data_IF_551113530281
#
_entry.id   IF_551113530281
#
_cell.length_a   1.000
_cell.length_b   1.000
_cell.length_c   1.000
_cell.angle_alpha   90.00
_cell.angle_beta   90.00
_cell.angle_gamma   90.00
#
_symmetry.space_group_name_H-M   'P 1'
#
loop_
_entity.id
_entity.type
_entity.pdbx_description
1 polymer ?
#
# COMPACT_ATOMS: atom_id res chain seq x y z
N UNK A 1 -11.61 -6.34 14.89
CA UNK A 1 -11.33 -5.85 16.81
C UNK A 1 -10.18 -6.16 17.41
N UNK A 2 -10.03 -7.27 17.58
CA UNK A 2 -9.11 -7.60 18.23
C UNK A 2 -8.07 -6.99 18.00
N UNK A 3 -7.61 -7.28 16.44
CA UNK A 3 -6.32 -6.57 15.87
C UNK A 3 -6.52 -5.28 15.86
N UNK A 4 -7.60 -4.03 15.96
CA UNK A 4 -7.23 -2.76 16.61
C UNK A 4 -7.15 -2.55 17.70
N UNK A 5 -7.63 -3.70 19.19
CA UNK A 5 -6.92 -3.12 20.18
C UNK A 5 -5.57 -3.45 20.49
N UNK A 6 -5.21 -4.80 19.44
CA UNK A 6 -3.52 -5.18 19.48
C UNK A 6 -2.74 -4.17 18.95
N UNK A 7 -2.98 -3.77 18.11
CA UNK A 7 -2.84 -2.67 17.54
C UNK A 7 -2.51 -1.27 18.16
N UNK A 8 -3.67 -1.23 18.79
CA UNK A 8 -3.31 0.19 19.74
C UNK A 8 -2.51 -0.08 21.36
N UNK A 9 -2.43 -1.16 21.59
CA UNK A 9 -1.76 -1.75 22.93
C UNK A 9 -0.05 -1.32 22.35
N UNK A 10 0.04 -2.22 21.51
CA UNK A 10 1.71 -1.72 20.83
C UNK A 10 1.95 -0.58 20.00
N UNK A 11 1.30 0.55 20.11
CA UNK A 11 1.35 1.71 19.42
C UNK A 11 1.26 1.63 17.95
N UNK A 12 1.09 0.99 17.34
CA UNK A 12 0.99 1.10 15.90
C UNK A 12 -0.65 2.73 15.29
N UNK A 13 -0.35 2.95 14.27
CA UNK A 13 -0.70 3.93 13.70
C UNK A 13 -2.58 3.26 12.86
N UNK A 14 -2.08 2.16 12.34
CA UNK A 14 -3.38 1.28 11.53
C UNK A 14 -2.97 -0.13 11.60
N UNK A 15 -4.48 -0.81 11.19
CA UNK A 15 -3.90 -2.23 10.78
C UNK A 15 -4.49 -2.29 9.23
N UNK A 16 -3.85 -2.84 8.70
CA UNK A 16 -3.71 -3.76 6.90
C UNK A 16 -4.91 -4.88 6.81
N UNK A 17 -6.10 -4.33 5.61
CA UNK A 17 -6.99 -5.41 5.55
C UNK A 17 -7.29 -5.55 4.30
N UNK A 18 -8.08 -6.99 3.59
CA UNK A 18 -8.02 -6.85 2.52
C UNK A 18 -9.42 -6.67 1.61
N UNK A 19 -9.84 -6.15 0.15
CA UNK A 19 -10.74 -5.60 0.06
C UNK A 19 -11.35 -6.71 -1.24
N UNK A 20 -10.99 -7.93 -0.88
CA UNK A 20 -12.01 -8.65 -1.98
C UNK A 20 -13.86 -8.69 -2.01
N UNK A 21 -14.43 -8.02 -0.91
CA UNK A 21 -15.39 -7.87 -1.60
C UNK A 21 -16.42 -9.48 -1.58
N UNK A 22 -17.91 -9.09 -1.58
CA UNK A 22 -18.62 -9.95 -1.81
C UNK A 22 -19.49 -9.80 -3.10
N UNK A 23 -20.36 -10.58 -3.74
CA UNK A 23 -21.18 -10.02 -4.32
C UNK A 23 -21.40 -10.65 -6.05
N UNK A 24 -22.27 -10.87 -6.94
CA UNK A 24 -22.19 -11.30 -8.07
C UNK A 24 -21.64 -10.24 -9.32
N UNK A 25 -22.21 -9.08 -8.74
CA UNK A 25 -21.36 -8.26 -9.58
C UNK A 25 -19.69 -7.17 -8.68
N UNK A 26 -19.28 -6.60 -9.66
CA UNK A 26 -18.19 -5.72 -9.37
C UNK A 26 -18.84 -4.40 -8.31
N UNK A 27 -19.94 -3.52 -8.51
CA UNK A 27 -20.55 -2.73 -7.86
C UNK A 27 -21.19 -3.62 -6.50
N UNK A 28 -21.48 -4.73 -6.97
CA UNK A 28 -21.99 -5.45 -5.42
C UNK A 28 -21.06 -5.33 -4.80
N UNK A 29 -19.94 -5.96 -5.01
CA UNK A 29 -18.39 -6.37 -3.95
C UNK A 29 -18.10 -4.42 -3.68
N UNK A 30 -18.25 -3.66 -4.07
CA UNK A 30 -17.82 -2.91 -3.75
C UNK A 30 -18.64 -2.20 -2.88
N UNK A 31 -19.82 -2.07 -2.93
CA UNK A 31 -20.55 -1.43 -1.98
C UNK A 31 -21.08 -2.52 -0.53
N UNK A 32 -20.62 -3.73 -0.84
CA UNK A 32 -20.46 -4.95 0.39
C UNK A 32 -19.03 -4.52 0.88
N UNK A 33 -18.03 -4.14 0.00
CA UNK A 33 -16.63 -3.47 0.80
C UNK A 33 -16.93 -2.48 1.60
N UNK A 34 -17.15 -1.43 0.67
CA UNK A 34 -17.56 0.02 1.20
C UNK A 34 -17.88 -0.14 2.87
N UNK A 35 -19.23 -1.06 2.84
CA UNK A 35 -19.96 -1.35 3.79
C UNK A 35 -19.04 -1.93 5.19
N UNK A 36 -18.04 -2.92 5.06
CA UNK A 36 -17.36 -3.71 5.43
C UNK A 36 -16.21 -2.61 6.38
N UNK A 37 -15.52 -2.00 5.77
CA UNK A 37 -14.59 -1.16 5.56
C UNK A 37 -15.30 -0.21 6.67
N UNK A 38 -16.04 0.40 6.27
CA UNK A 38 -16.72 1.50 6.95
C UNK A 38 -17.15 1.30 8.75
N UNK A 39 -17.61 0.33 8.54
CA UNK A 39 -18.00 -0.30 10.48
C UNK A 39 -16.79 -0.73 11.20
N UNK A 40 -15.66 -1.46 10.52
CA UNK A 40 -14.10 -1.52 10.65
C UNK A 40 -14.11 -0.20 11.23
N UNK A 41 -13.60 0.64 10.51
CA UNK A 41 -13.10 2.00 10.41
C UNK A 41 -13.90 2.97 11.67
N UNK A 42 -15.23 2.77 11.69
CA UNK A 42 -15.99 3.57 13.01
C UNK A 42 -15.55 2.95 14.02
N UNK A 43 -14.73 1.61 14.11
CA UNK A 43 -14.69 0.39 15.26
C UNK A 43 -13.02 1.28 15.69
N UNK A 44 -12.01 1.66 14.21
CA UNK A 44 -10.51 1.81 14.50
C UNK A 44 -10.97 3.50 15.47
N UNK A 45 -11.38 4.24 15.03
CA UNK A 45 -11.47 5.72 15.60
C UNK A 45 -11.45 5.62 16.57
N UNK A 46 -12.50 4.92 17.66
CA UNK A 46 -12.59 5.06 18.67
C UNK A 46 -11.26 4.43 19.73
N UNK A 47 -10.30 3.69 18.73
CA UNK A 47 -8.94 3.62 19.37
C UNK A 47 -7.66 4.32 18.53
N UNK A 48 -7.81 5.32 18.28
CA UNK A 48 -7.21 5.71 17.37
C UNK A 48 -6.08 5.08 15.99
N UNK A 49 -6.81 4.49 15.29
CA UNK A 49 -6.63 3.03 14.97
C UNK A 49 -6.83 3.75 13.36
N UNK A 50 -6.40 3.31 12.00
CA UNK A 50 -6.70 3.39 10.85
C UNK A 50 -6.52 2.30 10.23
N UNK A 51 -7.60 2.06 9.01
CA UNK A 51 -7.63 0.89 8.87
C UNK A 51 -7.64 0.88 7.45
N UNK A 52 -6.51 0.05 6.74
CA UNK A 52 -5.92 0.15 5.39
C UNK A 52 -5.96 -0.61 4.76
N UNK A 53 -6.03 -0.65 3.57
CA UNK A 53 -6.52 -1.43 2.26
C UNK A 53 -5.09 -1.78 1.03
N UNK A 54 -4.56 -2.62 1.21
CA UNK A 54 -3.23 -2.97 0.36
C UNK A 54 -3.89 -3.30 -0.64
N UNK A 55 -3.77 -3.02 -2.42
CA UNK A 55 -3.82 -3.89 -3.50
C UNK A 55 -3.23 -5.29 -3.46
N UNK A 56 -4.26 -6.03 -3.48
CA UNK A 56 -3.86 -7.45 -2.77
C UNK A 56 -4.61 -8.69 -3.76
N UNK A 57 -4.77 -8.76 -5.07
CA UNK A 57 -4.95 -9.47 -6.03
C UNK A 57 -6.74 -9.19 -6.28
N UNK A 58 -7.45 -9.35 -7.48
CA UNK A 58 -8.60 -9.37 -8.03
C UNK A 58 -8.82 -8.29 -8.29
N UNK A 59 -9.97 -7.32 -7.81
CA UNK A 59 -10.52 -5.98 -7.85
C UNK A 59 -9.82 -5.08 -6.94
N UNK A 60 -8.88 -5.38 -5.65
CA UNK A 60 -7.99 -4.84 -4.74
C UNK A 60 -6.81 -4.42 -5.71
N UNK A 61 -6.76 -4.94 -6.72
CA UNK A 61 -5.22 -4.61 -7.87
C UNK A 61 -6.13 -3.46 -8.75
N UNK A 62 -7.42 -3.10 -8.83
CA UNK A 62 -7.45 -2.26 -9.84
C UNK A 62 -7.79 -0.67 -9.24
N UNK A 63 -6.67 -0.13 -9.44
CA UNK A 63 -6.20 1.31 -8.36
C UNK A 63 -7.73 2.22 -8.91
N UNK A 64 -8.40 2.12 -9.90
CA UNK A 64 -10.09 2.85 -9.94
C UNK A 64 -10.80 2.31 -8.85
N UNK A 65 -10.60 1.00 -8.82
CA UNK A 65 -11.77 0.37 -8.16
C UNK A 65 -11.81 0.72 -6.65
N UNK A 66 -10.44 0.29 -6.04
CA UNK A 66 -10.25 0.81 -5.00
C UNK A 66 -10.09 1.89 -4.68
N UNK A 67 -9.18 2.91 -5.13
CA UNK A 67 -10.11 4.26 -5.09
C UNK A 67 -10.86 4.87 -5.17
N UNK A 68 -12.26 4.20 -5.78
CA UNK A 68 -13.72 4.77 -5.77
C UNK A 68 -14.28 3.47 -4.45
N UNK A 69 -13.65 2.61 -4.13
CA UNK A 69 -14.57 2.23 -2.50
C UNK A 69 -13.74 3.15 -1.19
N UNK A 70 -12.40 3.27 -1.35
CA UNK A 70 -11.90 4.25 -0.07
C UNK A 70 -12.39 5.22 -0.08
N UNK A 71 -12.82 6.02 -1.21
CA UNK A 71 -13.37 7.73 -1.59
C UNK A 71 -15.12 7.17 -0.93
N UNK A 72 -15.75 6.07 -1.25
CA UNK A 72 -17.24 5.50 -1.02
C UNK A 72 -17.61 5.54 0.68
N UNK A 73 -16.39 4.78 1.28
CA UNK A 73 -16.48 4.75 2.64
C UNK A 73 -16.38 6.48 3.30
N UNK A 74 -15.64 7.09 3.08
CA UNK A 74 -15.75 8.88 3.55
C UNK A 74 -15.92 8.60 4.98
N UNK A 75 -14.50 8.38 4.86
CA UNK A 75 -13.87 8.31 6.59
C UNK A 75 -12.46 8.55 6.68
N UNK A 76 -11.92 9.37 7.36
CA UNK A 76 -10.42 10.42 7.08
C UNK A 76 -9.30 8.96 8.28
N UNK A 77 -9.62 8.02 9.20
CA UNK A 77 -9.06 6.44 9.02
C UNK A 77 -8.87 5.44 8.54
N UNK A 78 -9.95 5.30 7.20
CA UNK A 78 -9.66 4.79 6.49
C UNK A 78 -8.74 4.75 5.21
N UNK A 79 -7.89 4.33 4.58
CA UNK A 79 -7.22 4.68 3.93
C UNK A 79 -6.43 3.23 2.92
N UNK A 80 -5.61 3.56 2.11
CA UNK A 80 -4.46 2.83 1.17
C UNK A 80 -3.36 2.33 2.04
N UNK A 81 -2.94 0.99 1.83
CA UNK A 81 -1.39 1.03 1.65
C UNK A 81 -0.79 0.22 0.34
N UNK A 82 -0.48 1.81 -0.52
CA UNK A 82 0.01 1.20 -2.02
C UNK A 82 1.16 0.40 -1.66
N UNK A 83 1.01 -0.82 -2.64
CA UNK A 83 2.16 -2.20 -2.96
C UNK A 83 2.73 -1.49 -4.09
N UNK A 84 3.73 -1.71 -4.60
CA UNK A 84 4.76 -1.18 -5.93
C UNK A 84 4.13 -2.77 -6.66
N UNK A 85 4.28 -3.72 -6.20
CA UNK A 85 3.92 -4.65 -7.28
C UNK A 85 2.79 -5.67 -7.42
N UNK A 86 1.88 -5.25 -6.53
CA UNK A 86 0.35 -5.95 -5.95
C UNK A 86 -0.69 -5.57 -7.12
N UNK A 87 -0.55 -5.15 -8.55
CA UNK A 87 -1.64 -4.70 -9.61
C UNK A 87 -1.76 -6.03 -10.31
N UNK A 88 -1.12 -6.65 -10.30
CA UNK A 88 -1.58 -7.46 -11.51
C UNK A 88 -1.85 -7.41 -12.81
N UNK A 89 -2.51 -7.44 -13.67
CA UNK A 89 -2.93 -6.56 -15.02
C UNK A 89 -3.19 -5.33 -14.90
N UNK A 90 -2.93 -4.21 -14.10
CA UNK A 90 -3.40 -3.03 -14.23
C UNK A 90 -2.44 -2.36 -14.21
N UNK A 91 -2.13 -1.04 -14.75
CA UNK A 91 -1.03 -0.61 -14.48
C UNK A 91 0.07 0.34 -13.37
N UNK A 92 0.58 -0.74 -12.88
CA UNK A 92 1.26 -0.15 -11.21
C UNK A 92 1.25 1.37 -11.38
N UNK A 93 1.74 2.14 -12.29
CA UNK A 93 2.35 3.35 -11.59
C UNK A 93 1.13 4.48 -11.72
N UNK A 94 -0.31 4.24 -12.58
CA UNK A 94 -1.17 4.64 -12.42
C UNK A 94 -2.00 4.30 -11.29
N UNK A 95 -1.84 2.89 -10.68
CA UNK A 95 -2.27 2.26 -9.64
C UNK A 95 -2.05 2.84 -8.42
N UNK A 96 -0.40 3.07 -8.21
CA UNK A 96 -0.07 3.87 -7.08
C UNK A 96 -0.52 5.51 -7.53
N UNK A 97 -0.47 6.02 -8.25
CA UNK A 97 -0.91 7.61 -8.34
C UNK A 97 -2.38 7.59 -7.49
N UNK A 98 -3.38 6.40 -8.36
CA UNK A 98 -4.84 6.64 -7.90
C UNK A 98 -4.82 6.22 -6.30
N UNK A 99 -4.20 5.48 -5.75
CA UNK A 99 -3.92 4.96 -4.20
C UNK A 99 -3.42 6.05 -3.48
N UNK A 100 -2.07 6.92 -3.95
CA UNK A 100 -1.39 7.88 -2.51
C UNK A 100 -2.25 8.60 -2.23
N UNK A 101 -3.60 9.48 -2.65
CA UNK A 101 -4.30 10.39 -1.89
C UNK A 101 -5.06 9.54 -0.72
N UNK A 102 -5.43 8.09 -0.41
CA UNK A 102 -5.60 7.40 0.52
C UNK A 102 -4.38 7.04 1.92
N UNK A 103 -3.20 7.05 1.29
CA UNK A 103 -2.23 6.43 1.89
C UNK A 103 -1.75 6.82 3.21
N UNK A 104 -1.90 5.46 4.35
CA UNK A 104 -1.37 5.83 6.15
C UNK A 104 0.05 4.69 5.61
N UNK A 105 0.38 4.44 4.40
CA UNK A 105 1.40 3.63 4.55
C UNK A 105 1.86 3.15 2.99
N UNK A 106 3.27 2.37 3.03
CA UNK A 106 3.33 2.35 1.49
C UNK A 106 4.31 1.00 1.58
N UNK A 107 4.31 0.59 0.91
CA UNK A 107 4.86 -1.34 0.76
C UNK A 107 5.87 -1.29 -0.37
N UNK A 108 7.12 -1.43 -0.64
CA UNK A 108 8.08 -1.18 -1.34
C UNK A 108 8.52 -2.63 -1.86
N UNK A 109 7.47 -3.50 -2.20
CA UNK A 109 7.27 -4.44 -3.17
C UNK A 109 8.77 -4.89 -4.04
N UNK A 110 9.45 -6.09 -3.45
CA UNK A 110 10.35 -6.65 -4.21
C UNK A 110 10.57 -8.15 -4.77
N UNK A 111 10.88 -8.24 -5.76
CA UNK A 111 11.25 -9.44 -6.26
C UNK A 111 12.90 -9.97 -6.56
N UNK A 112 13.10 -9.34 -7.24
CA UNK A 112 14.42 -9.65 -8.17
C UNK A 112 15.18 -8.34 -8.37
N UNK A 113 16.24 -8.66 -8.46
CA UNK A 113 17.60 -7.44 -8.77
C UNK A 113 17.91 -7.93 -9.80
N UNK A 114 18.99 -6.39 -10.95
CA UNK A 114 20.04 -6.71 -12.14
C UNK A 114 21.09 -6.48 -11.13
N UNK A 115 22.23 -6.42 -11.90
CA UNK A 115 23.38 -6.12 -11.82
C UNK A 115 23.79 -5.05 -10.81
N UNK A 116 23.13 -4.03 -11.23
CA UNK A 116 23.08 -3.00 -10.52
C UNK A 116 22.08 -2.41 -9.08
N UNK A 117 21.61 -3.36 -8.70
CA UNK A 117 20.84 -3.41 -7.77
C UNK A 117 19.54 -2.80 -8.14
N UNK A 118 19.19 -2.56 -9.03
CA UNK A 118 17.72 -2.28 -9.14
C UNK A 118 16.36 -3.27 -9.25
N UNK A 119 15.39 -3.50 -8.71
CA UNK A 119 14.45 -4.44 -8.64
C UNK A 119 13.64 -4.31 -10.11
N UNK A 120 13.97 -5.38 -10.86
CA UNK A 120 13.98 -5.65 -11.77
C UNK A 120 12.30 -5.78 -13.17
N UNK A 121 11.74 -5.22 -12.63
CA UNK A 121 9.73 -5.71 -12.39
C UNK A 121 9.44 -4.00 -12.18
N UNK A 122 9.84 -3.63 -10.97
CA UNK A 122 9.18 -1.61 -10.71
C UNK A 122 10.53 -0.77 -11.14
N UNK A 123 10.35 0.24 -11.55
CA UNK A 123 11.22 1.45 -11.34
C UNK A 123 11.12 2.11 -10.04
N UNK A 124 11.63 1.85 -9.09
CA UNK A 124 11.64 2.43 -7.96
C UNK A 124 11.61 3.85 -7.76
N UNK A 125 12.43 4.52 -8.92
CA UNK A 125 12.65 6.20 -9.10
C UNK A 125 11.68 6.64 -9.35
N UNK A 126 10.51 5.88 -10.70
CA UNK A 126 9.26 6.38 -10.77
C UNK A 126 8.28 6.44 -9.28
N UNK A 127 8.17 4.90 -9.31
CA UNK A 127 7.39 4.82 -7.81
C UNK A 127 7.50 5.29 -6.62
N UNK A 128 8.48 6.24 -6.82
CA UNK A 128 8.93 6.83 -5.03
C UNK A 128 8.70 8.53 -5.33
N UNK A 129 8.90 8.82 -6.39
CA UNK A 129 8.22 9.91 -6.86
C UNK A 129 7.01 10.44 -7.08
N UNK A 130 6.13 9.25 -7.91
CA UNK A 130 4.63 9.45 -7.38
C UNK A 130 4.07 9.32 -5.83
N UNK A 131 4.74 9.04 -5.07
CA UNK A 131 4.72 8.74 -3.57
C UNK A 131 5.34 10.10 -2.89
N UNK A 132 6.23 11.07 -2.79
CA UNK A 132 6.78 12.13 -2.71
C UNK A 132 5.68 13.04 -3.33
N UNK A 133 5.51 13.38 -4.69
CA UNK A 133 4.65 14.39 -5.18
C UNK A 133 3.13 14.45 -4.42
N UNK A 134 2.59 13.29 -4.38
CA UNK A 134 1.31 13.27 -3.64
C UNK A 134 1.45 13.45 -1.79
N UNK A 135 3.14 14.24 -1.12
CA UNK A 135 3.29 14.77 -0.11
C UNK A 135 3.56 14.07 1.04
N UNK A 136 3.36 12.51 0.51
CA UNK A 136 3.63 11.56 1.73
C UNK A 136 5.04 11.67 1.93
N UNK A 137 5.33 11.66 3.49
CA UNK A 137 6.85 11.69 4.17
C UNK A 137 6.90 10.76 5.36
N UNK A 138 5.95 9.74 5.28
CA UNK A 138 6.32 8.47 6.67
C UNK A 138 6.88 7.52 6.03
N UNK A 139 6.78 6.30 6.74
CA UNK A 139 7.76 4.87 6.09
C UNK A 139 7.16 4.72 4.97
N UNK A 140 8.21 3.80 4.15
CA UNK A 140 7.99 3.12 3.05
C UNK A 140 8.70 1.44 3.68
N UNK A 141 7.62 0.59 3.99
CA UNK A 141 8.25 -0.50 4.57
C UNK A 141 8.51 -1.57 3.61
N UNK A 142 9.93 -2.30 4.03
CA UNK A 142 10.24 -3.33 2.97
C UNK A 142 9.10 -4.78 3.04
N UNK A 143 9.14 -5.02 1.46
CA UNK A 143 8.15 -6.28 1.57
C UNK A 143 9.27 -7.06 0.30
N UNK A 144 9.73 -8.41 0.49
CA UNK A 144 10.80 -9.40 -0.36
C UNK A 144 9.45 -10.32 -0.36
N UNK A 145 9.36 -10.69 -1.79
CA UNK A 145 8.83 -11.67 -1.94
C UNK A 145 9.22 -12.50 -3.26
N UNK A 146 10.72 -12.39 -3.41
CA UNK A 146 11.63 -12.76 -3.98
C UNK A 146 12.17 -14.42 -3.58
N UNK A 147 12.17 -15.51 -5.04
CA UNK A 147 12.81 -16.62 -4.33
C UNK A 147 14.15 -17.21 -4.77
N UNK A 148 14.88 -16.19 -5.62
CA UNK A 148 16.39 -16.32 -6.18
C UNK A 148 17.14 -15.93 -4.88
N UNK A 149 17.08 -15.11 -3.63
CA UNK A 149 17.84 -14.65 -2.81
C UNK A 149 17.36 -15.30 -1.58
N UNK A 150 17.97 -15.34 -0.39
CA UNK A 150 17.70 -15.37 0.56
C UNK A 150 16.58 -14.23 1.58
N UNK A 151 15.86 -14.79 2.29
CA UNK A 151 14.84 -13.74 2.44
C UNK A 151 15.80 -12.32 3.18
N UNK A 152 16.99 -12.46 4.25
CA UNK A 152 17.93 -11.35 4.61
C UNK A 152 18.27 -10.73 3.89
N UNK A 153 19.17 -11.64 2.50
CA UNK A 153 19.38 -11.05 1.27
C UNK A 153 18.27 -10.04 0.79
N UNK A 154 17.04 -10.37 0.41
CA UNK A 154 16.43 -9.91 -0.17
C UNK A 154 16.06 -8.43 0.48
N UNK A 155 15.76 -8.32 1.86
CA UNK A 155 15.25 -7.17 2.61
C UNK A 155 16.49 -6.31 2.75
N UNK A 156 17.87 -6.83 2.71
CA UNK A 156 19.03 -5.83 2.46
C UNK A 156 19.12 -5.10 1.48
N UNK A 157 18.63 -5.95 0.25
CA UNK A 157 18.90 -5.49 -1.03
C UNK A 157 18.04 -4.16 -1.38
N UNK A 158 16.26 -4.57 -0.81
CA UNK A 158 15.28 -2.93 -1.19
C UNK A 158 15.79 -2.09 -0.12
N UNK A 159 16.21 -2.18 0.71
CA UNK A 159 16.70 -1.24 1.45
C UNK A 159 17.74 -0.21 1.05
N UNK A 160 19.02 -1.06 0.18
CA UNK A 160 19.91 -0.35 -0.20
C UNK A 160 19.50 0.59 -1.73
N UNK A 161 18.48 -0.15 -2.03
CA UNK A 161 18.04 0.44 -3.51
C UNK A 161 17.25 1.81 -2.64
N UNK A 162 16.23 1.34 -1.73
CA UNK A 162 15.39 2.59 -1.33
C UNK A 162 16.65 4.03 -0.96
N UNK A 163 17.54 3.54 -0.11
CA UNK A 163 18.46 4.45 0.50
C UNK A 163 19.27 5.22 -1.06
N UNK A 164 19.74 4.41 -1.77
CA UNK A 164 19.87 5.00 -3.46
C UNK A 164 18.56 5.80 -3.64
N UNK A 165 17.64 5.71 -3.93
CA UNK A 165 16.58 6.68 -4.43
C UNK A 165 16.30 7.72 -4.30
N UNK A 166 16.43 6.90 -2.29
CA UNK A 166 15.90 8.67 -1.36
C UNK A 166 17.33 9.67 -1.89
N UNK A 167 18.53 8.89 -1.48
CA UNK A 167 19.52 10.41 -2.07
C UNK A 167 19.61 10.92 -3.27
N UNK A 168 19.16 10.46 -4.29
CA UNK A 168 18.79 10.98 -5.34
C UNK A 168 17.92 11.55 -5.83
N UNK A 169 16.57 11.72 -5.03
CA UNK A 169 15.38 11.85 -5.00
C UNK A 169 15.76 13.42 -3.50
N UNK A 170 16.32 13.58 -2.77
CA UNK A 170 16.48 14.51 -1.75
C UNK A 170 16.43 15.54 -2.32
N UNK A 171 17.36 15.86 -3.56
CA UNK A 171 17.76 17.01 -4.67
C UNK A 171 16.61 17.93 -5.07
N UNK A 172 15.26 16.93 -5.10
CA UNK A 172 13.96 17.53 -5.93
C UNK A 172 13.28 17.67 -4.79
N UNK A 173 12.91 17.09 -3.71
CA UNK A 173 12.14 16.75 -2.83
C UNK A 173 12.56 17.46 -0.97
N UNK A 174 12.37 18.38 -0.91
CA UNK A 174 12.28 18.90 0.64
C UNK A 174 11.50 18.88 1.87
#
# INVERSE_FOLDING_TARGET
>A
KKWVEAAKFLGCHSIRVNAHGVGNSDEEKAANTTKGLRGLSEFGQNHGINVIVENHGGLSSNGKWLSKVLKDVDLPNCGSLPDFGNFGGYDRYMGIKELMPFAKGVSAKSHNFDSKGNETKTDYVKALKLVLDAGYRGHVGIEYEGRKMGEDEGILATKELLLTVRDQLAKDYK
#
